data_IF_901415694424
#
_entry.id   IF_901415694424
#
_cell.length_a   1.000
_cell.length_b   1.000
_cell.length_c   1.000
_cell.angle_alpha   90.00
_cell.angle_beta   90.00
_cell.angle_gamma   90.00
#
_symmetry.space_group_name_H-M   'P 1'
#
loop_
_entity.id
_entity.type
_entity.pdbx_description
1 polymer ?
#
# COMPACT_ATOMS: atom_id res chain seq x y z
N UNK A 1 -1.52 -0.10 -10.58
CA UNK A 1 -1.46 0.80 -9.28
C UNK A 1 0.37 1.05 -9.53
N UNK A 2 1.41 0.35 -9.47
CA UNK A 2 2.67 0.67 -9.14
C UNK A 2 3.27 1.72 -10.18
N UNK A 3 2.19 1.47 -11.60
CA UNK A 3 2.98 2.41 -12.73
C UNK A 3 2.50 3.54 -12.41
N UNK A 4 1.47 4.24 -11.85
CA UNK A 4 0.85 5.27 -11.50
C UNK A 4 1.52 6.07 -10.64
N UNK A 5 2.64 5.38 -9.39
CA UNK A 5 3.46 6.14 -8.57
C UNK A 5 4.52 6.79 -9.40
N UNK A 6 5.05 5.91 -9.94
CA UNK A 6 6.59 6.17 -10.73
C UNK A 6 6.58 7.49 -12.21
N UNK A 7 5.50 7.79 -12.78
CA UNK A 7 5.42 8.61 -13.63
C UNK A 7 5.54 10.39 -13.52
N UNK A 8 5.74 10.99 -12.17
CA UNK A 8 6.52 12.27 -12.00
C UNK A 8 7.62 12.10 -11.33
N UNK A 9 8.11 10.96 -10.56
CA UNK A 9 8.85 10.90 -9.78
C UNK A 9 10.64 10.16 -10.16
N UNK A 10 10.64 10.64 -11.55
CA UNK A 10 11.45 9.31 -12.52
C UNK A 10 13.18 9.57 -12.24
N UNK A 11 13.78 10.63 -11.28
CA UNK A 11 14.57 10.65 -10.59
C UNK A 11 14.99 10.11 -9.59
N UNK A 12 13.70 9.87 -8.81
CA UNK A 12 13.75 9.03 -6.91
C UNK A 12 13.33 8.00 -7.05
N UNK A 13 13.44 7.55 -7.92
CA UNK A 13 12.85 6.06 -8.13
C UNK A 13 13.23 4.95 -7.50
N UNK A 14 14.60 4.96 -7.14
CA UNK A 14 15.23 4.21 -6.00
C UNK A 14 14.48 3.83 -4.83
N UNK A 15 14.41 5.64 -4.43
CA UNK A 15 13.67 6.05 -2.89
C UNK A 15 12.59 4.80 -2.65
N UNK A 16 11.26 4.38 -3.60
CA UNK A 16 10.62 3.89 -3.38
C UNK A 16 11.01 2.58 -3.64
N UNK A 17 12.07 1.93 -4.00
CA UNK A 17 11.90 0.44 -4.19
C UNK A 17 11.66 -0.39 -2.96
N UNK A 18 11.67 0.01 -1.82
CA UNK A 18 11.12 -0.90 -0.37
C UNK A 18 9.55 -1.04 -0.73
N UNK A 19 8.83 0.20 -0.80
CA UNK A 19 7.47 0.54 -1.09
C UNK A 19 6.75 -0.42 -2.11
N UNK A 20 7.64 -0.32 -3.75
CA UNK A 20 7.79 -1.21 -4.26
C UNK A 20 7.37 -2.81 -4.54
N UNK A 21 8.56 -3.26 -3.98
CA UNK A 21 8.89 -4.24 -3.84
C UNK A 21 7.75 -5.16 -2.57
N UNK A 22 7.16 -4.29 -1.74
CA UNK A 22 6.37 -4.32 -0.99
C UNK A 22 5.12 -4.97 -1.41
N UNK A 23 5.12 -3.83 -1.76
CA UNK A 23 3.38 -3.51 -2.85
C UNK A 23 3.15 -4.78 -3.76
N UNK A 24 4.45 -5.34 -4.39
CA UNK A 24 3.95 -6.30 -5.18
C UNK A 24 4.04 -7.41 -4.49
N UNK A 25 5.09 -8.01 -4.00
CA UNK A 25 4.73 -9.04 -2.79
C UNK A 25 3.58 -9.28 -2.57
N UNK A 26 3.08 -8.14 -1.90
CA UNK A 26 1.58 -8.34 -0.96
C UNK A 26 0.14 -8.02 -1.84
N UNK A 27 0.20 -8.63 -3.33
CA UNK A 27 -0.62 -8.08 -4.58
C UNK A 27 -1.14 -9.35 -4.74
N UNK A 28 -2.33 -10.16 -4.97
CA UNK A 28 -2.70 -11.25 -5.53
C UNK A 28 -2.13 -10.96 -6.84
N UNK A 29 -1.54 -12.09 -7.69
CA UNK A 29 -1.45 -12.29 -8.94
C UNK A 29 -2.59 -12.81 -9.66
N UNK A 30 -2.92 -11.93 -10.74
CA UNK A 30 -4.31 -12.58 -11.85
C UNK A 30 -4.30 -13.79 -12.08
N UNK A 31 -3.36 -14.61 -12.05
CA UNK A 31 -3.14 -16.08 -12.62
C UNK A 31 -3.12 -16.78 -11.88
N UNK A 32 -2.76 -16.94 -10.60
CA UNK A 32 -2.51 -17.67 -9.46
C UNK A 32 -3.81 -17.21 -8.12
N UNK A 33 -4.30 -16.15 -8.44
CA UNK A 33 -5.36 -15.27 -7.42
C UNK A 33 -4.23 -15.04 -5.40
N UNK A 34 -2.96 -16.06 -5.59
CA UNK A 34 -2.62 -15.64 -4.27
C UNK A 34 -1.02 -15.08 -4.54
N UNK A 35 -0.41 -14.03 -3.42
CA UNK A 35 0.11 -13.23 -3.63
C UNK A 35 1.54 -14.07 -3.08
N UNK A 36 2.83 -13.32 -3.93
CA UNK A 36 3.97 -13.84 -4.02
C UNK A 36 4.53 -14.38 -2.52
N UNK A 37 3.98 -13.04 -1.46
CA UNK A 37 4.20 -13.32 0.11
C UNK A 37 3.49 -14.88 0.48
N UNK A 38 2.50 -15.54 0.37
CA UNK A 38 2.06 -16.62 0.24
C UNK A 38 2.40 -17.40 -0.10
N UNK A 39 3.25 -17.21 -1.24
CA UNK A 39 3.91 -18.82 -2.50
C UNK A 39 4.97 -18.87 -1.80
N UNK A 40 5.32 -18.03 -1.22
CA UNK A 40 7.23 -18.22 -0.80
C UNK A 40 7.83 -18.47 0.57
N UNK A 41 6.38 -17.81 1.59
CA UNK A 41 6.53 -17.82 3.14
C UNK A 41 5.16 -19.06 3.49
N UNK A 42 4.26 -19.70 2.70
CA UNK A 42 3.21 -20.58 3.31
C UNK A 42 2.21 -19.11 4.16
N UNK A 43 2.40 -17.57 4.21
CA UNK A 43 2.11 -16.72 4.64
C UNK A 43 1.85 -15.02 4.09
N UNK A 44 0.85 -14.28 4.43
CA UNK A 44 1.11 -12.67 3.97
C UNK A 44 2.18 -12.45 4.98
N UNK A 45 2.44 -11.67 5.10
CA UNK A 45 3.36 -10.13 5.91
C UNK A 45 2.23 -9.49 6.72
N UNK A 46 2.40 -9.27 7.37
CA UNK A 46 0.93 -8.18 8.23
C UNK A 46 1.92 -6.50 7.62
N UNK A 47 0.90 -5.89 7.19
CA UNK A 47 0.71 -4.95 6.35
C UNK A 47 0.37 -3.59 7.99
N UNK A 48 1.11 -2.40 7.68
CA UNK A 48 0.38 -1.47 8.64
C UNK A 48 -0.78 -1.44 8.66
N UNK A 49 -1.87 -1.23 9.38
CA UNK A 49 -3.11 -0.69 9.19
C UNK A 49 -3.74 0.58 7.96
N UNK A 50 -3.04 1.53 8.20
CA UNK A 50 -3.07 2.51 7.67
C UNK A 50 -3.07 2.11 6.16
N UNK A 51 -1.99 1.45 5.66
CA UNK A 51 -2.01 0.78 4.22
C UNK A 51 -3.16 -0.25 4.10
N UNK A 52 -3.22 -0.63 4.86
CA UNK A 52 -4.80 -1.98 4.75
C UNK A 52 -5.64 -1.08 3.99
N UNK A 53 -6.40 -0.16 5.41
CA UNK A 53 -7.48 0.63 5.39
C UNK A 53 -7.25 1.54 4.63
N UNK A 54 -6.44 2.54 4.29
CA UNK A 54 -6.02 3.95 4.15
C UNK A 54 -6.07 4.77 4.82
N UNK A 55 -5.71 5.99 5.16
CA UNK A 55 -5.65 6.80 5.65
C UNK A 55 -6.48 7.56 5.63
N UNK A 56 -7.26 7.72 6.89
CA UNK A 56 -8.95 8.55 6.77
C UNK A 56 -8.64 9.97 7.13
N UNK A 57 -8.73 10.46 5.50
CA UNK A 57 -8.72 12.16 5.68
C UNK A 57 -9.46 12.22 6.54
N UNK A 58 -8.90 12.92 7.90
CA UNK A 58 -9.64 13.25 9.28
C UNK A 58 -9.18 14.94 8.47
N UNK A 59 -10.08 15.80 7.37
CA UNK A 59 -10.14 17.19 7.16
C UNK A 59 -11.65 17.32 8.06
N UNK A 60 -11.23 18.10 9.26
CA UNK A 60 -11.50 19.15 10.43
C UNK A 60 -12.75 19.18 9.90
N UNK A 61 -14.13 18.25 10.16
CA UNK A 61 -15.09 18.50 10.63
C UNK A 61 -15.12 18.76 11.83
N UNK A 62 -15.02 20.22 12.55
CA UNK A 62 -15.11 20.93 13.60
C UNK A 62 -16.78 20.06 14.05
N UNK A 63 -17.14 19.45 15.61
CA UNK A 63 -18.58 19.44 15.78
C UNK A 63 -18.65 20.92 16.47
N UNK A 64 -19.53 21.48 15.58
CA UNK A 64 -19.67 23.13 16.38
C UNK A 64 -20.47 22.60 17.60
N UNK A 65 -20.55 23.38 18.82
CA UNK A 65 -21.04 22.97 19.60
C UNK A 65 -21.29 22.49 20.78
N UNK A 66 -20.30 22.84 21.95
CA UNK A 66 -20.91 22.78 23.46
C UNK A 66 -21.52 21.36 23.95
N UNK A 67 -21.10 20.56 25.31
CA UNK A 67 -21.48 20.67 26.03
C UNK A 67 -20.11 19.68 27.20
#
# INVERSE_FOLDING_TARGET
MVKAYLVDEGNDWDLFLGCLTGTYRATPNQSTVVTPNMLTMGRDIRLPADVIYGHANVSNATPKTAC
#
